data_IF_930125536643
#
_entry.id   IF_930125536643
#
_cell.length_a   1.000
_cell.length_b   1.000
_cell.length_c   1.000
_cell.angle_alpha   90.00
_cell.angle_beta   90.00
_cell.angle_gamma   90.00
#
_symmetry.space_group_name_H-M   'P 1'
#
loop_
_entity.id
_entity.type
_entity.pdbx_description
1 polymer ?
#
# COMPACT_ATOMS: atom_id res chain seq x y z
N UNK A 1 1.23 37.81 12.36
CA UNK A 1 2.24 36.54 12.59
C UNK A 1 1.88 35.33 11.40
N UNK A 2 3.35 34.76 11.06
CA UNK A 2 3.05 33.91 10.10
C UNK A 2 2.54 32.44 10.86
N UNK A 3 1.66 31.88 9.94
CA UNK A 3 1.28 30.70 10.89
C UNK A 3 2.17 29.48 10.98
N UNK A 4 1.98 28.73 11.55
CA UNK A 4 2.76 26.99 10.95
C UNK A 4 2.41 26.68 9.42
N UNK A 5 0.85 27.20 9.21
CA UNK A 5 0.38 26.56 7.88
C UNK A 5 1.08 27.37 6.64
N UNK A 6 1.53 28.62 6.52
CA UNK A 6 1.86 29.24 6.00
C UNK A 6 3.65 29.23 5.37
N UNK A 7 4.46 29.04 6.90
CA UNK A 7 5.64 28.34 6.79
C UNK A 7 5.62 27.11 6.28
N UNK A 8 4.91 25.94 6.39
CA UNK A 8 4.49 24.73 5.57
C UNK A 8 4.41 24.74 4.29
N UNK A 9 3.76 25.37 4.41
CA UNK A 9 3.45 25.98 2.49
C UNK A 9 4.25 26.51 1.59
N UNK A 10 5.14 27.19 2.08
CA UNK A 10 5.73 27.76 1.04
C UNK A 10 6.84 27.23 0.31
N UNK A 11 6.79 27.41 -1.02
CA UNK A 11 7.05 27.25 -2.07
C UNK A 11 8.88 27.05 -2.29
N UNK A 12 9.63 27.94 -1.53
CA UNK A 12 10.75 27.92 -1.83
C UNK A 12 11.60 27.16 -0.56
N UNK A 13 10.53 26.29 0.44
CA UNK A 13 11.24 25.36 0.88
C UNK A 13 11.31 24.35 0.10
N UNK A 14 12.33 23.26 0.67
CA UNK A 14 12.73 21.75 0.34
C UNK A 14 11.49 20.80 0.31
N UNK A 15 11.08 20.84 1.29
CA UNK A 15 10.04 20.45 1.70
C UNK A 15 8.84 20.95 1.77
N UNK A 16 7.71 21.26 1.05
CA UNK A 16 6.46 21.23 1.21
C UNK A 16 4.89 20.13 1.64
N UNK A 17 4.10 21.10 2.31
CA UNK A 17 3.12 20.64 2.85
C UNK A 17 1.87 20.54 1.77
N UNK A 18 1.30 20.10 1.21
CA UNK A 18 0.04 20.22 0.05
C UNK A 18 -1.13 19.67 1.28
N UNK A 19 -1.96 20.73 1.36
CA UNK A 19 -3.15 20.23 1.81
C UNK A 19 -4.16 20.29 1.26
N UNK A 20 -4.88 18.90 1.28
CA UNK A 20 -6.21 18.39 0.24
C UNK A 20 -6.73 19.82 0.94
N UNK A 21 -8.45 19.86 0.16
CA UNK A 21 -9.54 20.05 0.70
C UNK A 21 -10.12 19.31 1.72
N UNK A 22 -11.04 19.99 2.65
CA UNK A 22 -11.79 19.52 3.85
C UNK A 22 -12.42 18.46 3.58
N UNK A 23 -12.49 16.90 3.95
CA UNK A 23 -13.21 15.66 4.00
C UNK A 23 -12.52 15.97 2.04
N UNK A 24 -11.56 15.37 1.73
CA UNK A 24 -11.55 15.40 0.29
C UNK A 24 -9.78 14.27 0.34
N UNK A 25 -10.48 13.00 1.40
CA UNK A 25 -9.61 11.71 1.63
C UNK A 25 -9.20 10.76 0.56
N UNK A 26 -10.39 10.98 -0.32
CA UNK A 26 -10.39 10.27 -1.70
C UNK A 26 -9.68 10.89 -2.61
N UNK A 27 -8.87 11.86 -2.43
CA UNK A 27 -7.80 12.86 -3.32
C UNK A 27 -6.80 11.88 -2.70
N UNK A 28 -6.01 11.67 -1.64
CA UNK A 28 -5.19 11.33 -0.87
C UNK A 28 -4.01 10.21 -1.63
N UNK A 29 -3.05 10.36 -2.19
CA UNK A 29 -2.83 8.73 -3.08
C UNK A 29 -2.43 7.52 -1.87
N UNK A 30 -2.03 7.69 -0.95
CA UNK A 30 -2.13 6.96 0.14
C UNK A 30 -3.13 5.77 0.17
N UNK A 31 -4.70 6.42 0.36
CA UNK A 31 -5.91 5.63 0.37
C UNK A 31 -5.67 4.33 -1.26
N UNK A 32 -4.72 4.57 -2.26
CA UNK A 32 -4.63 3.47 -2.58
C UNK A 32 -3.98 2.39 -2.18
N UNK A 33 -2.47 2.79 -1.85
CA UNK A 33 -1.71 1.68 -0.95
C UNK A 33 -2.60 0.91 0.28
N UNK A 34 -3.51 1.64 1.01
CA UNK A 34 -4.39 0.81 2.21
C UNK A 34 -5.44 0.24 1.15
N UNK A 35 -5.98 0.35 0.00
CA UNK A 35 -6.51 -0.27 -0.51
C UNK A 35 -6.30 -1.63 -0.72
N UNK A 36 -5.05 -1.58 -1.47
CA UNK A 36 -4.00 -2.66 -2.29
C UNK A 36 -3.94 -3.65 -0.57
N UNK A 37 -2.97 -3.08 0.03
CA UNK A 37 -3.10 -3.73 1.58
C UNK A 37 -4.32 -4.37 1.87
N UNK A 38 -5.38 -3.61 2.36
CA UNK A 38 -6.23 -4.10 2.57
C UNK A 38 -6.99 -5.63 1.91
N UNK A 39 -6.90 -5.28 0.69
CA UNK A 39 -7.61 -6.47 -0.34
C UNK A 39 -6.50 -7.40 -0.60
N UNK A 40 -5.34 -7.75 0.04
CA UNK A 40 -4.38 -8.32 -0.61
C UNK A 40 -4.08 -8.82 0.66
N UNK A 41 -3.25 -8.41 1.98
CA UNK A 41 -3.35 -9.03 3.29
C UNK A 41 -4.35 -9.03 4.25
N UNK A 42 -5.12 -8.06 4.35
CA UNK A 42 -5.85 -7.32 5.87
C UNK A 42 -7.28 -8.76 5.37
N UNK A 43 -8.02 -8.59 4.33
CA UNK A 43 -9.41 -9.50 4.03
C UNK A 43 -9.43 -10.63 4.12
N UNK A 44 -8.08 -11.44 4.06
CA UNK A 44 -8.20 -13.43 4.76
C UNK A 44 -7.05 -13.29 5.06
N UNK A 45 -6.55 -12.63 5.84
CA UNK A 45 -5.05 -12.91 6.65
C UNK A 45 -6.04 -13.40 8.07
N UNK A 46 -5.33 -14.31 8.29
CA UNK A 46 -5.50 -15.15 9.81
C UNK A 46 -4.05 -14.49 10.34
N UNK A 47 -4.45 -13.58 11.60
CA UNK A 47 -3.07 -12.93 12.33
C UNK A 47 -3.27 -13.42 14.13
N UNK A 48 -2.15 -14.02 14.27
CA UNK A 48 -2.66 -14.71 15.90
C UNK A 48 -1.87 -13.52 17.19
N UNK A 49 -1.61 -12.13 16.53
CA UNK A 49 -1.21 -11.14 17.24
C UNK A 49 -0.95 -9.97 16.20
N UNK A 50 -0.55 -8.69 16.56
CA UNK A 50 0.07 -7.45 16.28
C UNK A 50 1.05 -7.18 15.47
N UNK A 51 2.06 -8.26 16.33
CA UNK A 51 3.91 -8.55 16.17
C UNK A 51 3.37 -9.15 14.41
N UNK A 52 2.94 -10.59 14.47
CA UNK A 52 2.46 -10.78 13.63
C UNK A 52 1.93 -10.45 12.49
N UNK A 53 0.73 -9.45 12.50
CA UNK A 53 0.79 -8.70 11.51
C UNK A 53 1.60 -7.56 10.81
N UNK A 54 2.18 -6.73 11.66
CA UNK A 54 3.25 -6.38 11.66
C UNK A 54 4.45 -6.93 10.81
N UNK A 55 4.94 -7.82 11.17
CA UNK A 55 6.04 -8.73 10.23
C UNK A 55 4.98 -9.11 9.26
N UNK A 56 4.29 -9.56 8.57
CA UNK A 56 3.72 -9.67 8.01
C UNK A 56 3.41 -8.59 6.91
N UNK A 57 3.40 -7.71 7.09
CA UNK A 57 3.40 -6.39 6.08
C UNK A 57 4.36 -5.77 5.97
N UNK A 58 5.50 -5.87 6.37
CA UNK A 58 6.87 -5.59 6.29
C UNK A 58 7.34 -6.55 4.87
N UNK A 59 6.87 -7.82 5.27
CA UNK A 59 7.44 -8.95 4.15
C UNK A 59 5.97 -8.42 3.21
N UNK A 60 5.04 -8.24 3.02
CA UNK A 60 4.80 -7.82 2.20
C UNK A 60 4.55 -6.37 1.67
N UNK A 61 4.99 -5.39 2.11
CA UNK A 61 5.61 -4.17 1.46
C UNK A 61 6.81 -4.61 0.40
N UNK A 62 8.17 -5.55 1.05
CA UNK A 62 9.26 -5.80 0.73
C UNK A 62 8.54 -6.51 -0.93
N UNK A 63 8.01 -8.03 -0.53
CA UNK A 63 7.37 -8.11 -1.81
C UNK A 63 7.03 -7.34 -3.23
N UNK A 64 6.16 -6.80 -2.62
CA UNK A 64 5.20 -5.79 -3.64
C UNK A 64 5.92 -4.55 -4.30
N UNK A 65 7.03 -4.50 -3.52
CA UNK A 65 8.08 -3.10 -4.01
C UNK A 65 9.07 -4.17 -5.40
N UNK A 66 9.28 -5.54 -4.67
CA UNK A 66 10.44 -6.21 -5.60
C UNK A 66 9.61 -6.28 -6.70
N UNK A 67 8.08 -6.69 -6.99
CA UNK A 67 7.50 -7.51 -7.62
C UNK A 67 6.27 -6.90 -8.73
N UNK A 68 5.78 -6.24 -7.76
CA UNK A 68 4.59 -5.60 -8.26
C UNK A 68 4.34 -4.17 -8.31
N UNK A 69 5.28 -3.12 -7.90
CA UNK A 69 5.52 -1.73 -8.17
C UNK A 69 5.43 -0.91 -9.24
N UNK A 70 4.70 -0.41 -9.53
CA UNK A 70 4.43 0.34 -10.87
C UNK A 70 3.92 2.07 -10.95
N UNK A 71 4.60 2.56 -11.48
CA UNK A 71 4.14 4.14 -11.03
C UNK A 71 2.15 4.27 -10.94
N UNK A 72 1.53 5.23 -10.14
CA UNK A 72 0.26 4.84 -10.35
C UNK A 72 -0.10 6.08 -11.28
N UNK A 73 -1.36 5.56 -12.05
CA UNK A 73 -2.05 6.39 -13.10
C UNK A 73 -2.75 7.07 -12.56
N UNK A 74 -1.60 8.08 -11.56
CA UNK A 74 -3.08 8.89 -10.62
C UNK A 74 -3.72 10.51 -11.26
N UNK A 75 -4.81 10.75 -11.85
CA UNK A 75 -4.91 11.97 -12.66
C UNK A 75 -5.91 13.06 -11.69
N UNK A 76 -5.79 13.90 -11.28
CA UNK A 76 -6.27 14.91 -10.50
C UNK A 76 -7.33 15.45 -11.24
N UNK A 77 -7.35 15.36 -12.41
CA UNK A 77 -8.43 16.03 -13.31
C UNK A 77 -9.70 15.12 -13.08
N UNK A 78 -11.00 16.00 -12.26
CA UNK A 78 -11.99 15.71 -12.25
C UNK A 78 -12.67 15.34 -13.79
N UNK A 79 -11.92 14.82 -14.75
CA UNK A 79 -12.60 13.70 -15.94
C UNK A 79 -12.59 12.70 -15.46
N UNK A 80 -13.85 11.65 -15.41
CA UNK A 80 -13.85 10.50 -15.27
C UNK A 80 -12.59 9.69 -15.70
N UNK A 81 -12.33 8.95 -15.36
CA UNK A 81 -10.90 8.12 -15.85
C UNK A 81 -11.66 7.48 -16.90
N UNK A 82 -11.51 8.36 -18.53
CA UNK A 82 -11.58 7.50 -19.60
C UNK A 82 -10.95 5.95 -19.59
N UNK A 83 -11.98 5.06 -19.09
CA UNK A 83 -11.31 3.67 -19.75
C UNK A 83 -11.08 3.34 -21.06
N UNK A 84 -9.90 3.79 -21.87
CA UNK A 84 -8.98 3.44 -22.56
C UNK A 84 -8.49 2.87 -21.75
N UNK A 85 -8.43 1.53 -21.89
CA UNK A 85 -7.66 0.54 -21.17
C UNK A 85 -6.52 0.35 -22.40
N UNK A 86 -5.58 0.86 -21.69
CA UNK A 86 -4.10 0.71 -22.38
C UNK A 86 -4.22 -0.84 -22.62
N UNK A 87 -4.19 -1.24 -24.02
CA UNK A 87 -4.09 -2.50 -24.28
C UNK A 87 -3.36 -3.66 -23.90
N UNK A 88 -2.24 -3.43 -22.88
CA UNK A 88 -1.06 -4.09 -22.67
C UNK A 88 -0.66 -3.74 -21.15
N UNK A 89 -1.57 -2.52 -20.11
CA UNK A 89 -0.92 -2.95 -19.16
C UNK A 89 -1.91 -3.35 -18.43
N UNK A 90 -1.60 -4.70 -17.95
CA UNK A 90 -2.62 -5.82 -17.11
C UNK A 90 -1.70 -5.41 -15.45
N UNK A 91 -2.43 -4.47 -14.55
CA UNK A 91 -1.08 -4.59 -13.49
C UNK A 91 -0.95 -6.10 -12.96
N UNK A 92 0.59 -6.63 -12.73
CA UNK A 92 0.23 -7.91 -12.25
C UNK A 92 -0.37 -8.16 -10.87
N UNK A 93 -0.62 -7.54 -9.87
CA UNK A 93 -1.72 -7.43 -8.67
C UNK A 93 -3.12 -8.49 -9.09
N UNK A 94 -3.14 -8.14 -10.65
CA UNK A 94 -4.70 -8.64 -10.74
C UNK A 94 -4.73 -10.24 -11.85
N UNK A 95 -3.30 -10.83 -12.13
CA UNK A 95 -3.01 -11.93 -12.84
C UNK A 95 -2.36 -12.66 -11.76
N UNK A 96 -1.78 -12.48 -10.80
CA UNK A 96 -1.45 -13.35 -9.40
C UNK A 96 -2.59 -13.94 -8.52
N UNK A 97 -3.87 -14.96 -8.61
CA UNK A 97 -3.64 -15.63 -7.75
C UNK A 97 -2.80 -15.76 -6.48
N UNK A 98 -3.18 -15.17 -5.60
CA UNK A 98 -2.46 -15.59 -4.37
C UNK A 98 -2.80 -16.61 -4.06
N UNK A 99 -2.60 -18.04 -4.66
CA UNK A 99 -2.75 -19.54 -4.38
C UNK A 99 -2.05 -19.97 -3.21
N UNK A 100 -2.53 -20.08 -1.84
CA UNK A 100 -2.01 -20.66 -1.19
C UNK A 100 -0.63 -21.30 -1.00
N UNK A 101 -0.04 -21.15 -1.40
CA UNK A 101 1.48 -21.81 -1.01
C UNK A 101 2.69 -20.90 -0.53
N UNK A 102 3.22 -21.51 0.31
CA UNK A 102 4.66 -21.32 0.94
C UNK A 102 3.94 -20.36 2.65
N UNK A 103 3.19 -20.93 2.96
CA UNK A 103 3.04 -20.63 4.77
C UNK A 103 4.63 -22.17 5.28
N UNK A 104 5.43 -21.32 5.09
CA UNK A 104 6.34 -22.05 6.07
C UNK A 104 6.19 -22.58 7.37
N UNK A 105 5.27 -23.68 7.23
CA UNK A 105 5.25 -24.44 8.71
C UNK A 105 6.36 -24.38 10.05
N UNK A 106 6.33 -23.30 10.91
CA UNK A 106 6.96 -23.02 11.77
C UNK A 106 6.60 -24.19 13.37
N UNK A 107 7.03 -25.92 12.57
CA UNK A 107 6.44 -26.66 13.62
C UNK A 107 7.70 -27.17 13.88
N UNK A 108 7.90 -27.56 14.69
CA UNK A 108 8.79 -28.68 15.49
C UNK A 108 10.34 -27.89 15.74
N UNK A 109 10.68 -27.20 17.04
CA UNK A 109 12.26 -26.90 17.26
C UNK A 109 11.83 -28.84 18.40
N UNK A 110 12.37 -29.94 18.24
CA UNK A 110 12.80 -30.97 18.32
C UNK A 110 13.36 -30.75 19.92
N UNK A 111 12.07 -31.05 21.23
CA UNK A 111 12.78 -31.27 22.62
C UNK A 111 13.95 -32.39 22.39
N UNK A 112 15.02 -32.45 22.58
CA UNK A 112 16.03 -33.06 23.25
C UNK A 112 16.13 -33.18 24.30
N UNK A 113 15.65 -34.28 25.14
CA UNK A 113 15.61 -35.22 25.51
C UNK A 113 16.67 -35.57 26.21
N UNK A 114 16.93 -35.87 27.65
CA UNK A 114 18.41 -36.81 27.70
C UNK A 114 19.92 -35.86 27.87
#
# INVERSE_FOLDING_TARGET
MATRGAFLSDVRHRIRFVYLPKHSSWLNQIEIVFGIIHRKLVRGGNFTSVADLESQLREFMGYYNKTMAHPFAWTYTGKPLQKKRRASFVAPHRRIKLGRSHRRDKTNAPCMAI
#
